data_IF_985670321343
#
_entry.id   IF_985670321343
#
_cell.length_a   1.000
_cell.length_b   1.000
_cell.length_c   1.000
_cell.angle_alpha   90.00
_cell.angle_beta   90.00
_cell.angle_gamma   90.00
#
_symmetry.space_group_name_H-M   'P 1'
#
loop_
_entity.id
_entity.type
_entity.pdbx_description
1 polymer ?
#
# COMPACT_ATOMS: atom_id res chain seq x y z
N UNK A 1 -18.51 -3.41 -7.46
CA UNK A 1 -18.22 -1.96 -8.13
C UNK A 1 -16.74 -1.70 -7.63
N UNK A 2 -15.63 -0.87 -8.00
CA UNK A 2 -14.74 -0.34 -7.60
C UNK A 2 -14.68 0.93 -7.82
N UNK A 3 -14.66 1.76 -6.61
CA UNK A 3 -13.97 3.21 -6.95
C UNK A 3 -12.07 3.49 -6.51
N UNK A 4 -12.06 3.43 -7.76
CA UNK A 4 -10.53 4.13 -8.14
C UNK A 4 -10.18 5.66 -7.96
N UNK A 5 -10.00 5.65 -6.49
CA UNK A 5 -10.49 7.42 -6.50
C UNK A 5 -8.60 7.82 -5.25
N UNK A 6 -7.81 8.67 -5.37
CA UNK A 6 -7.05 8.84 -4.13
C UNK A 6 -7.97 9.25 -2.91
N UNK A 7 -8.67 9.65 -2.76
CA UNK A 7 -9.83 10.02 -1.55
C UNK A 7 -10.99 10.23 -2.57
N UNK A 8 -12.25 8.68 -1.94
CA UNK A 8 -13.35 9.13 -2.74
C UNK A 8 -14.10 9.96 -1.66
N UNK A 9 -14.34 10.01 -0.19
CA UNK A 9 -15.01 10.93 0.22
C UNK A 9 -14.37 12.55 0.74
N UNK A 10 -14.64 13.56 -0.03
CA UNK A 10 -13.84 14.79 0.12
C UNK A 10 -14.91 15.37 1.85
N UNK A 11 -15.77 15.27 1.94
CA UNK A 11 -16.45 15.59 3.41
C UNK A 11 -17.62 14.63 3.89
N UNK A 12 -18.15 14.51 5.03
CA UNK A 12 -19.07 13.91 5.38
C UNK A 12 -19.87 13.32 5.30
N UNK A 13 -20.46 14.96 4.96
CA UNK A 13 -21.76 15.64 4.11
C UNK A 13 -21.56 14.67 3.07
N UNK A 14 -20.90 14.83 2.01
CA UNK A 14 -20.73 13.80 0.80
C UNK A 14 -20.65 12.93 0.73
N UNK A 15 -20.43 12.07 1.82
CA UNK A 15 -20.09 10.41 2.01
C UNK A 15 -21.75 10.10 2.19
N UNK A 16 -22.26 10.67 3.19
CA UNK A 16 -23.59 10.51 4.02
C UNK A 16 -24.50 10.64 2.56
N UNK A 17 -24.41 11.60 1.80
CA UNK A 17 -25.21 11.61 0.43
C UNK A 17 -25.20 10.44 -0.42
N UNK A 18 -23.84 10.51 -0.74
CA UNK A 18 -23.40 9.54 -1.87
C UNK A 18 -23.65 8.36 -1.04
N UNK A 19 -23.28 7.53 -0.45
CA UNK A 19 -24.14 6.57 0.19
C UNK A 19 -25.17 6.09 0.19
N UNK A 20 -25.66 6.68 0.69
CA UNK A 20 -27.21 6.60 0.66
C UNK A 20 -27.33 6.65 -1.09
N UNK A 21 -27.74 7.28 -1.59
CA UNK A 21 -28.02 7.14 -2.89
C UNK A 21 -27.42 5.93 -3.19
N UNK A 22 -26.47 5.63 -3.75
CA UNK A 22 -25.68 4.57 -4.19
C UNK A 22 -26.22 3.30 -3.54
N UNK A 23 -26.50 3.00 -2.19
CA UNK A 23 -27.11 1.96 -1.71
C UNK A 23 -28.81 1.77 -2.08
N UNK A 24 -29.44 3.42 -2.76
CA UNK A 24 -31.00 3.24 -3.18
C UNK A 24 -30.93 2.74 -4.40
N UNK A 25 -29.93 3.16 -4.82
CA UNK A 25 -29.76 3.43 -6.83
C UNK A 25 -29.42 2.12 -7.27
N UNK A 26 -28.16 1.52 -6.48
CA UNK A 26 -27.16 0.34 -7.16
C UNK A 26 -27.09 -0.43 -6.28
N UNK A 27 -26.89 -0.33 -5.20
CA UNK A 27 -26.96 -1.31 -4.19
C UNK A 27 -25.95 -2.75 -4.17
N UNK A 28 -25.14 -2.65 -5.53
CA UNK A 28 -24.20 -3.52 -5.08
C UNK A 28 -22.78 -3.66 -4.31
N UNK A 29 -22.10 -4.61 -4.17
CA UNK A 29 -21.24 -4.62 -3.20
C UNK A 29 -19.96 -3.67 -4.01
N UNK A 30 -19.45 -2.98 -3.03
CA UNK A 30 -18.06 -2.44 -3.52
C UNK A 30 -16.73 -2.26 -2.74
N UNK A 31 -15.85 -1.63 -2.69
CA UNK A 31 -14.41 -1.24 -2.48
C UNK A 31 -13.95 -0.29 -2.90
N UNK A 32 -13.19 0.66 -2.06
CA UNK A 32 -13.22 1.94 -2.29
C UNK A 32 -11.83 2.51 -1.22
N UNK A 33 -11.06 3.65 -2.02
CA UNK A 33 -10.10 4.05 -1.65
C UNK A 33 -10.23 4.91 -0.25
N UNK A 34 -9.70 5.62 0.75
CA UNK A 34 -9.94 6.68 1.87
C UNK A 34 -9.00 7.06 2.51
N UNK A 35 -8.46 8.21 2.71
CA UNK A 35 -7.27 8.74 4.22
C UNK A 35 -7.91 7.99 5.06
N UNK A 36 -7.09 7.76 5.83
CA UNK A 36 -6.97 6.82 7.11
C UNK A 36 -7.63 8.26 8.19
N UNK A 37 -7.51 9.08 8.01
CA UNK A 37 -8.02 10.33 8.66
C UNK A 37 -9.67 10.55 8.65
N UNK A 38 -10.04 10.12 8.12
CA UNK A 38 -11.73 10.07 7.54
C UNK A 38 -12.27 9.10 8.09
N UNK A 39 -11.50 8.27 8.53
CA UNK A 39 -12.55 6.61 8.89
C UNK A 39 -12.59 6.72 10.56
N UNK A 40 -14.42 7.12 11.29
CA UNK A 40 -14.82 7.01 12.02
C UNK A 40 -15.48 6.13 12.27
N UNK A 41 -16.30 6.21 13.51
CA UNK A 41 -17.75 5.40 13.71
C UNK A 41 -18.96 5.35 12.98
N UNK A 42 -19.02 6.80 12.50
CA UNK A 42 -19.92 7.13 11.57
C UNK A 42 -19.95 6.57 10.01
N UNK A 43 -18.82 7.14 9.38
CA UNK A 43 -18.35 6.97 8.13
C UNK A 43 -18.02 5.07 8.15
N UNK A 44 -17.56 4.69 9.01
CA UNK A 44 -17.63 2.95 8.84
C UNK A 44 -19.07 2.41 8.85
N UNK A 45 -19.83 2.45 9.80
CA UNK A 45 -21.74 2.50 10.12
C UNK A 45 -21.88 2.37 8.41
N UNK A 46 -22.03 3.95 7.78
CA UNK A 46 -22.64 4.32 6.27
C UNK A 46 -21.80 3.28 5.29
N UNK A 47 -20.66 2.94 5.49
CA UNK A 47 -19.79 1.95 4.80
C UNK A 47 -20.42 0.82 4.27
N UNK A 48 -20.25 0.27 5.85
CA UNK A 48 -21.60 -1.07 5.77
C UNK A 48 -22.15 -1.18 5.63
N UNK A 49 -23.49 -0.14 5.26
CA UNK A 49 -24.90 -0.04 5.36
C UNK A 49 -24.71 0.39 3.68
N UNK A 50 -23.85 0.72 3.16
CA UNK A 50 -24.14 0.86 1.67
C UNK A 50 -23.44 -0.04 0.93
N UNK A 51 -23.04 -1.40 1.73
CA UNK A 51 -22.31 -2.93 1.29
C UNK A 51 -20.77 -2.68 0.76
N UNK A 52 -20.34 -1.68 1.45
CA UNK A 52 -18.65 -1.60 1.56
C UNK A 52 -17.88 -2.90 2.00
N UNK A 53 -17.43 -3.50 1.03
CA UNK A 53 -16.87 -4.69 1.35
C UNK A 53 -15.09 -4.86 1.82
N UNK A 54 -14.87 -3.53 1.34
CA UNK A 54 -12.88 -3.92 1.31
C UNK A 54 -12.95 -1.99 1.31
N UNK A 55 -11.91 -1.46 1.81
CA UNK A 55 -11.24 -0.06 2.29
C UNK A 55 -9.87 -0.49 1.83
N UNK A 56 -9.11 0.63 0.78
CA UNK A 56 -7.95 0.53 0.53
C UNK A 56 -7.30 2.15 1.22
N UNK A 57 -6.23 1.77 2.38
CA UNK A 57 -5.70 3.02 2.78
C UNK A 57 -4.55 3.05 2.85
N UNK A 58 -3.92 4.13 2.15
CA UNK A 58 -2.51 4.23 2.52
C UNK A 58 -2.06 4.96 3.48
N UNK A 59 -1.08 3.81 4.10
CA UNK A 59 -0.36 4.16 5.14
C UNK A 59 0.99 4.56 4.49
N UNK A 60 1.57 4.32 4.27
CA UNK A 60 2.92 4.87 3.22
C UNK A 60 3.86 4.57 4.39
N UNK A 61 4.19 4.48 5.66
CA UNK A 61 5.26 4.21 6.35
C UNK A 61 4.87 4.18 7.54
N UNK A 62 5.53 3.45 8.12
CA UNK A 62 5.51 2.85 9.91
C UNK A 62 6.53 3.93 10.49
N UNK A 63 6.65 4.85 10.07
CA UNK A 63 8.16 5.53 10.87
C UNK A 63 7.03 7.31 10.85
N UNK A 64 7.13 7.07 11.62
CA UNK A 64 5.84 8.80 12.40
C UNK A 64 7.34 10.09 11.67
N UNK A 65 8.38 9.44 11.67
CA UNK A 65 9.49 10.88 11.24
C UNK A 65 9.57 10.68 10.08
N UNK A 66 9.01 9.23 8.88
CA UNK A 66 9.43 9.49 7.50
C UNK A 66 7.97 10.23 7.28
N UNK A 67 6.78 9.60 7.80
CA UNK A 67 5.68 10.38 7.42
C UNK A 67 5.28 11.70 7.57
N UNK A 68 5.81 12.45 8.78
CA UNK A 68 5.69 13.65 9.10
C UNK A 68 6.75 14.64 8.30
N UNK A 69 8.02 14.43 8.46
CA UNK A 69 8.85 15.22 7.32
C UNK A 69 9.19 14.61 6.17
N UNK A 70 8.91 13.66 5.82
CA UNK A 70 9.40 13.54 4.91
C UNK A 70 7.93 13.55 3.76
N UNK A 71 7.02 12.58 3.91
CA UNK A 71 5.78 12.75 3.05
C UNK A 71 4.78 13.74 3.56
N UNK A 72 4.78 14.55 4.35
CA UNK A 72 4.30 15.57 4.83
C UNK A 72 2.41 15.20 5.10
N UNK A 73 2.70 14.00 6.28
CA UNK A 73 1.36 13.27 6.69
C UNK A 73 1.43 13.12 8.43
N UNK A 74 0.92 13.54 9.02
CA UNK A 74 0.92 14.47 10.40
C UNK A 74 0.03 12.63 11.11
N UNK A 75 -0.05 11.96 10.33
CA UNK A 75 -0.91 10.55 11.11
C UNK A 75 0.12 10.11 12.15
N UNK A 76 -0.51 9.86 13.49
CA UNK A 76 0.50 9.57 14.57
C UNK A 76 -0.20 7.62 14.29
N UNK A 77 0.20 6.51 14.83
CA UNK A 77 -0.08 5.49 15.06
C UNK A 77 -1.28 5.02 15.76
N UNK A 78 -1.47 5.85 16.73
CA UNK A 78 -2.88 5.42 17.07
C UNK A 78 -4.26 5.68 16.34
N UNK A 79 -3.97 6.50 15.80
CA UNK A 79 -4.51 7.15 14.73
C UNK A 79 -5.24 5.85 13.53
N UNK A 80 -4.13 5.50 12.60
CA UNK A 80 -4.13 4.34 12.19
C UNK A 80 -4.53 2.70 12.80
N UNK A 81 -4.26 2.92 14.07
CA UNK A 81 -4.48 1.74 14.39
C UNK A 81 -6.01 1.91 14.91
N UNK A 82 -6.34 2.42 15.39
CA UNK A 82 -8.33 3.14 15.71
C UNK A 82 -8.93 2.82 14.58
N UNK A 83 -8.88 3.21 13.17
CA UNK A 83 -9.47 3.51 12.26
C UNK A 83 -9.71 1.90 11.30
N UNK A 84 -8.22 1.48 11.46
CA UNK A 84 -8.35 -0.18 11.37
C UNK A 84 -9.06 -0.93 12.35
N UNK A 85 -8.83 -0.92 13.41
CA UNK A 85 -9.64 -1.51 14.36
C UNK A 85 -11.75 -1.50 13.66
N UNK A 86 -11.80 -0.21 13.60
CA UNK A 86 -13.20 0.32 13.32
C UNK A 86 -13.70 -0.38 12.27
N UNK A 87 -12.93 -0.41 11.06
CA UNK A 87 -13.51 -1.09 9.83
C UNK A 87 -13.28 -3.07 10.55
N UNK A 88 -12.47 -3.05 11.17
CA UNK A 88 -12.28 -4.52 10.82
C UNK A 88 -13.46 -5.12 11.83
N UNK A 89 -14.29 -4.33 12.95
CA UNK A 89 -14.94 -4.75 13.77
C UNK A 89 -16.28 -4.86 13.18
N UNK A 90 -16.49 -3.79 11.96
CA UNK A 90 -17.70 -3.55 11.28
C UNK A 90 -17.43 -4.85 9.72
N UNK A 91 -16.46 -5.56 9.59
CA UNK A 91 -16.45 -6.81 8.91
C UNK A 91 -16.60 -6.23 7.59
N UNK A 92 -15.74 -4.98 7.34
CA UNK A 92 -14.71 -4.48 6.41
C UNK A 92 -13.35 -5.12 6.23
N UNK A 93 -12.69 -5.52 5.10
CA UNK A 93 -11.66 -5.73 4.74
C UNK A 93 -10.57 -4.62 4.73
N UNK A 94 -9.61 -4.77 4.84
CA UNK A 94 -8.16 -3.55 4.72
C UNK A 94 -7.11 -4.00 3.69
N UNK A 95 -6.54 -2.83 2.85
CA UNK A 95 -5.69 -3.37 2.09
C UNK A 95 -5.06 -2.47 2.34
N UNK A 96 -3.93 -2.16 3.05
CA UNK A 96 -3.16 -1.09 3.66
C UNK A 96 -1.62 -0.66 2.96
N UNK A 97 -1.78 0.26 1.99
CA UNK A 97 -0.64 0.32 1.04
C UNK A 97 0.45 0.73 1.48
N UNK A 98 1.57 0.67 1.11
CA UNK A 98 2.98 1.32 1.58
C UNK A 98 3.65 1.10 0.67
N UNK A 99 4.89 2.65 1.28
CA UNK A 99 5.89 2.46 0.10
C UNK A 99 7.16 2.71 1.09
N UNK A 100 8.28 1.78 0.43
CA UNK A 100 9.71 2.07 1.45
C UNK A 100 10.99 2.29 0.22
N UNK A 101 11.78 2.89 0.61
CA UNK A 101 12.85 2.90 -0.06
C UNK A 101 12.79 4.83 -0.22
N UNK A 102 11.97 5.19 0.06
CA UNK A 102 11.45 6.31 0.50
C UNK A 102 12.84 7.52 0.62
N UNK A 103 13.37 8.79 -0.05
CA UNK A 103 14.51 9.01 0.10
C UNK A 103 14.84 9.99 2.09
N UNK A 104 15.88 9.48 1.72
CA UNK A 104 15.89 9.69 3.63
C UNK A 104 15.03 8.61 4.40
N UNK A 105 14.93 8.14 4.58
CA UNK A 105 14.45 6.70 5.28
C UNK A 105 15.43 5.16 5.18
N UNK A 106 15.66 4.83 6.51
CA UNK A 106 16.86 3.83 6.56
C UNK A 106 16.39 2.71 6.49
N UNK A 107 16.68 1.75 6.99
CA UNK A 107 16.64 0.30 6.54
C UNK A 107 15.42 -0.06 7.75
N UNK A 108 16.18 0.23 8.51
CA UNK A 108 15.25 0.07 9.98
C UNK A 108 13.77 0.79 10.09
N UNK A 109 13.46 1.73 9.20
CA UNK A 109 12.17 2.66 9.21
C UNK A 109 11.89 1.79 8.28
N UNK A 110 12.38 1.75 7.25
CA UNK A 110 11.05 0.14 6.33
C UNK A 110 10.75 -1.02 7.38
N UNK A 111 11.53 -1.52 7.75
CA UNK A 111 10.97 -2.31 9.09
C UNK A 111 9.87 -1.63 10.31
N UNK A 112 10.05 -0.68 10.50
CA UNK A 112 8.75 -0.01 11.62
C UNK A 112 7.19 -0.03 10.52
N UNK A 113 7.45 -0.28 9.41
CA UNK A 113 6.65 -0.08 7.86
C UNK A 113 5.28 -1.64 8.61
N UNK A 114 6.88 -2.74 8.64
CA UNK A 114 6.17 -3.97 8.46
C UNK A 114 5.67 -4.16 10.21
N UNK A 115 6.37 -3.81 11.00
CA UNK A 115 5.68 -3.58 12.67
C UNK A 115 4.90 -3.30 12.34
N UNK A 116 4.58 -1.88 12.10
CA UNK A 116 3.13 -1.47 12.07
C UNK A 116 1.80 -2.17 11.38
N UNK A 117 2.49 -2.66 10.54
CA UNK A 117 1.21 -3.14 9.60
C UNK A 117 0.75 -4.84 10.43
N UNK A 118 2.04 -5.02 11.22
CA UNK A 118 1.76 -6.44 11.96
C UNK A 118 0.77 -5.74 13.12
N UNK A 119 0.72 -4.98 13.50
CA UNK A 119 -0.05 -4.13 14.46
C UNK A 119 -1.22 -4.18 13.90
N UNK A 120 -1.79 -3.46 12.67
CA UNK A 120 -3.01 -3.07 12.54
C UNK A 120 -3.82 -4.08 12.00
N UNK A 121 -2.93 -5.71 11.20
CA UNK A 121 -3.48 -6.81 11.04
C UNK A 121 -4.30 -6.75 9.49
N UNK A 122 -4.07 -5.95 8.61
CA UNK A 122 -5.05 -6.03 7.09
C UNK A 122 -5.03 -7.53 6.61
N UNK A 123 -6.08 -7.40 5.61
CA UNK A 123 -6.86 -8.38 5.21
C UNK A 123 -5.41 -8.96 4.17
N UNK A 124 -4.75 -7.05 3.42
CA UNK A 124 -3.51 -7.42 2.95
C UNK A 124 -3.04 -6.57 3.16
N UNK A 125 -1.30 -6.55 2.93
CA UNK A 125 -0.55 -5.54 3.45
C UNK A 125 0.28 -5.41 1.80
N UNK A 126 -0.12 -4.47 1.16
CA UNK A 126 0.34 -4.20 -0.36
C UNK A 126 2.05 -3.06 -0.15
N UNK A 127 2.88 -3.41 -0.43
CA UNK A 127 4.31 -2.26 -0.41
C UNK A 127 4.97 -2.54 -2.08
N UNK A 128 4.97 -0.90 -2.11
CA UNK A 128 5.85 -0.23 -2.91
C UNK A 128 6.65 -0.05 -2.83
N UNK A 129 7.99 0.16 -3.96
CA UNK A 129 8.95 0.94 -3.55
C UNK A 129 8.94 2.30 -4.41
N UNK A 130 9.63 3.24 -3.39
CA UNK A 130 9.52 4.91 -3.93
C UNK A 130 9.50 4.48 -5.17
N UNK A 131 9.18 5.41 -6.01
CA UNK A 131 9.35 5.91 -7.69
C UNK A 131 9.06 7.48 -7.41
N UNK A 132 10.39 8.87 -7.83
CA UNK A 132 10.26 9.71 -8.33
C UNK A 132 8.60 10.02 -9.11
N UNK A 133 7.71 10.66 -8.93
CA UNK A 133 6.88 11.33 -9.99
C UNK A 133 6.81 12.92 -10.09
N UNK A 134 6.95 13.09 -11.45
CA UNK A 134 6.94 14.58 -12.00
C UNK A 134 5.97 15.04 -10.90
N UNK A 135 6.07 16.70 -10.73
CA UNK A 135 5.39 17.65 -10.02
C UNK A 135 5.20 17.17 -9.07
N UNK A 136 5.87 16.26 -7.89
CA UNK A 136 5.20 15.82 -6.73
C UNK A 136 6.42 16.59 -5.89
N UNK A 137 5.94 16.88 -4.81
CA UNK A 137 6.72 17.96 -3.65
C UNK A 137 7.73 17.25 -3.51
N UNK A 138 8.06 15.72 -2.94
CA UNK A 138 9.79 15.17 -2.22
C UNK A 138 10.46 15.36 -3.76
N UNK A 139 9.95 14.70 -5.68
CA UNK A 139 10.45 15.05 -6.83
C UNK A 139 11.17 16.30 -6.92
N UNK A 140 10.42 17.31 -6.72
CA UNK A 140 10.83 19.01 -6.99
C UNK A 140 12.23 18.86 -5.83
N UNK A 141 12.13 18.93 -4.46
CA UNK A 141 12.82 18.76 -3.50
C UNK A 141 14.32 17.87 -3.93
N UNK A 142 14.36 16.92 -4.43
CA UNK A 142 15.15 15.83 -4.87
C UNK A 142 15.61 16.79 -6.45
N UNK A 143 15.14 17.36 -7.14
CA UNK A 143 15.52 18.17 -8.19
C UNK A 143 16.43 19.22 -7.82
N UNK A 144 15.99 20.12 -6.94
CA UNK A 144 16.88 21.22 -6.49
C UNK A 144 17.61 21.18 -5.37
N UNK A 145 18.09 19.91 -4.61
CA UNK A 145 19.30 19.64 -4.13
C UNK A 145 20.00 18.78 -4.76
N UNK A 146 19.88 18.92 -6.36
CA UNK A 146 20.92 18.27 -7.13
C UNK A 146 20.45 16.51 -7.37
N UNK A 147 19.95 15.78 -6.73
CA UNK A 147 19.87 14.21 -6.76
C UNK A 147 19.37 13.56 -8.05
N UNK A 148 18.14 14.49 -8.09
CA UNK A 148 17.85 14.12 -10.02
C UNK A 148 17.68 15.01 -10.84
N UNK A 149 18.40 14.70 -11.90
CA UNK A 149 18.30 15.51 -13.12
C UNK A 149 16.60 15.94 -13.52
N UNK A 150 16.94 16.84 -14.58
CA UNK A 150 15.72 17.02 -15.21
C UNK A 150 15.15 16.53 -16.14
N UNK A 151 15.87 15.49 -16.77
CA UNK A 151 15.05 14.82 -17.69
C UNK A 151 14.72 12.75 -16.72
N UNK A 152 15.53 12.92 -15.38
CA UNK A 152 15.11 11.93 -14.57
C UNK A 152 13.94 10.57 -14.88
N UNK A 153 12.74 11.27 -15.20
CA UNK A 153 11.62 10.47 -15.51
C UNK A 153 11.50 9.20 -16.74
N UNK A 154 12.81 9.71 -17.68
CA UNK A 154 12.76 8.55 -18.89
C UNK A 154 13.52 7.59 -18.06
N UNK A 155 14.32 7.64 -17.33
CA UNK A 155 14.82 6.92 -16.47
C UNK A 155 14.00 6.14 -15.24
N UNK A 156 12.98 6.37 -14.87
CA UNK A 156 11.92 5.76 -13.89
C UNK A 156 11.25 4.43 -14.63
N UNK A 157 11.93 3.53 -13.91
CA UNK A 157 11.49 1.86 -14.67
C UNK A 157 9.43 2.42 -14.31
N UNK A 158 9.76 1.26 -15.51
CA UNK A 158 7.55 0.83 -15.27
C UNK A 158 7.00 -0.15 -13.98
N UNK A 159 8.19 -0.34 -13.48
CA UNK A 159 7.06 -1.21 -12.21
C UNK A 159 7.52 -0.59 -10.99
N UNK A 160 6.94 -0.88 -9.81
CA UNK A 160 6.75 -0.33 -8.28
C UNK A 160 7.27 -1.57 -7.60
N UNK A 161 8.07 -2.41 -8.17
CA UNK A 161 8.19 -3.34 -7.10
C UNK A 161 10.24 -3.94 -6.76
N UNK A 162 10.81 -3.67 -8.20
CA UNK A 162 12.05 -4.43 -8.01
C UNK A 162 12.86 -3.13 -8.61
N UNK A 163 12.82 -2.01 -8.59
CA UNK A 163 14.16 -1.03 -9.09
C UNK A 163 13.53 0.58 -8.39
N UNK A 164 14.39 1.37 -7.95
CA UNK A 164 14.15 2.89 -7.99
C UNK A 164 15.44 3.53 -8.65
N UNK A 165 15.48 4.46 -9.18
CA UNK A 165 16.47 5.46 -9.54
C UNK A 165 17.31 5.78 -8.32
N UNK A 166 17.03 5.98 -6.80
CA UNK A 166 17.00 6.45 -5.54
C UNK A 166 17.92 5.59 -4.77
N UNK A 167 17.78 4.52 -4.90
CA UNK A 167 18.18 3.20 -4.18
C UNK A 167 19.78 2.66 -3.91
N UNK A 168 19.97 3.35 -4.36
CA UNK A 168 21.93 3.41 -4.79
C UNK A 168 21.95 2.13 -4.55
N UNK A 169 23.84 1.90 -3.75
CA UNK A 169 24.08 0.66 -3.25
C UNK A 169 23.04 -0.37 -2.16
N UNK A 170 23.13 0.13 -1.59
CA UNK A 170 21.49 -0.27 -0.69
C UNK A 170 20.24 -1.12 -0.98
N UNK A 171 19.83 -0.66 -2.81
CA UNK A 171 18.65 -1.34 -2.91
C UNK A 171 18.48 -2.62 -3.06
N UNK A 172 19.33 -3.80 -2.90
CA UNK A 172 18.99 -4.97 -2.27
C UNK A 172 18.26 -5.17 -0.86
N UNK A 173 18.53 -4.17 0.04
CA UNK A 173 17.82 -4.46 1.24
C UNK A 173 16.29 -3.58 1.12
N UNK A 174 15.78 -2.78 0.23
CA UNK A 174 14.40 -2.08 0.41
C UNK A 174 14.06 -3.49 -0.89
N UNK A 175 14.44 -3.61 -1.85
CA UNK A 175 13.52 -4.82 -2.42
C UNK A 175 13.64 -5.95 -2.00
N UNK A 176 14.25 -6.43 -1.11
CA UNK A 176 14.22 -7.92 -0.62
C UNK A 176 13.17 -7.51 0.52
N UNK A 177 13.02 -6.64 1.60
CA UNK A 177 12.04 -6.18 2.54
C UNK A 177 10.96 -6.09 2.03
N UNK A 178 10.14 -5.47 0.42
CA UNK A 178 9.66 -5.86 -0.32
C UNK A 178 8.91 -6.99 -0.86
N UNK A 179 9.51 -7.51 -1.20
CA UNK A 179 9.39 -9.06 -1.54
C UNK A 179 8.91 -9.83 -0.36
N UNK A 180 9.65 -9.70 0.82
CA UNK A 180 8.98 -10.33 1.98
C UNK A 180 8.13 -9.50 3.11
N UNK A 181 7.32 -8.57 2.53
CA UNK A 181 6.65 -7.51 3.23
C UNK A 181 5.34 -8.46 4.02
N UNK A 182 4.97 -8.78 3.19
CA UNK A 182 3.56 -9.59 3.28
C UNK A 182 3.93 -10.87 4.23
N UNK A 183 4.90 -11.64 3.74
CA UNK A 183 5.24 -12.74 4.60
C UNK A 183 5.61 -12.28 6.03
N UNK A 184 6.53 -10.99 6.01
CA UNK A 184 6.99 -10.36 7.27
C UNK A 184 5.21 -10.05 8.59
N UNK A 185 4.73 -9.85 7.57
CA UNK A 185 3.09 -8.84 8.43
C UNK A 185 2.44 -10.26 8.96
N UNK A 186 2.87 -11.00 8.42
CA UNK A 186 1.94 -12.80 8.52
C UNK A 186 2.49 -13.50 9.41
N UNK A 187 3.70 -13.50 9.57
CA UNK A 187 4.37 -14.29 10.36
C UNK A 187 5.56 -13.51 11.25
N UNK A 188 4.68 -12.79 12.52
CA UNK A 188 5.40 -11.61 12.99
C UNK A 188 6.78 -12.09 13.98
N UNK A 189 6.62 -13.32 13.98
CA UNK A 189 7.81 -14.39 15.05
C UNK A 189 9.22 -14.51 14.12
N UNK A 190 8.90 -14.60 13.09
CA UNK A 190 9.97 -14.73 12.03
C UNK A 190 10.69 -13.28 11.25
N UNK A 191 10.08 -12.29 11.70
CA UNK A 191 10.69 -11.01 11.68
C UNK A 191 11.85 -10.99 11.74
N UNK A 192 12.56 -10.90 12.61
CA UNK A 192 13.96 -10.43 12.77
C UNK A 192 14.91 -11.40 11.93
N UNK A 193 14.72 -12.98 11.61
CA UNK A 193 14.72 -13.27 10.85
C UNK A 193 14.98 -13.01 9.18
N UNK A 194 13.73 -12.77 9.18
CA UNK A 194 13.47 -12.27 7.58
C UNK A 194 13.93 -11.05 7.39
N UNK A 195 14.39 -10.22 8.30
CA UNK A 195 15.04 -9.24 8.48
C UNK A 195 16.58 -9.19 7.58
N UNK A 196 17.31 -10.32 8.42
CA UNK A 196 18.29 -10.82 8.13
C UNK A 196 18.59 -11.32 7.24
N UNK A 197 17.52 -12.16 6.40
CA UNK A 197 17.74 -12.10 4.92
C UNK A 197 17.70 -11.20 3.93
N UNK A 198 16.75 -9.85 4.11
CA UNK A 198 16.97 -8.87 3.50
C UNK A 198 18.26 -8.88 3.39
N UNK A 199 19.32 -9.00 3.60
CA UNK A 199 20.78 -8.64 3.73
C UNK A 199 21.40 -9.75 2.56
N UNK A 200 20.90 -10.78 2.43
CA UNK A 200 21.17 -11.93 1.79
C UNK A 200 20.96 -11.51 -0.53
N UNK A 201 21.40 -11.43 -0.97
CA UNK A 201 21.13 -11.71 -2.29
C UNK A 201 21.07 -12.98 -2.84
N UNK A 202 19.20 -12.99 -2.62
CA UNK A 202 18.90 -14.37 -3.24
C UNK A 202 17.62 -14.18 -3.69
N UNK A 203 17.80 -13.67 -4.68
CA UNK A 203 16.65 -12.92 -5.52
C UNK A 203 15.27 -13.54 -5.92
N UNK A 204 15.90 -14.86 -6.65
CA UNK A 204 14.69 -15.85 -7.32
C UNK A 204 13.72 -16.43 -6.12
N UNK A 205 14.52 -16.65 -5.04
CA UNK A 205 13.76 -17.26 -3.59
C UNK A 205 12.01 -16.07 -3.40
N UNK A 206 12.74 -14.44 -3.64
CA UNK A 206 11.58 -14.04 -2.73
C UNK A 206 10.88 -13.12 -4.03
N UNK A 207 11.45 -13.47 -5.59
CA UNK A 207 10.63 -13.38 -6.17
C UNK A 207 9.45 -14.77 -6.24
N UNK A 208 9.14 -15.75 -5.66
CA UNK A 208 7.93 -16.73 -5.35
C UNK A 208 7.46 -16.09 -4.17
N UNK A 209 8.27 -15.97 -3.51
CA UNK A 209 7.70 -15.29 -1.92
C UNK A 209 6.41 -13.79 -2.57
N UNK A 210 7.29 -13.12 -3.33
CA UNK A 210 6.22 -12.43 -3.93
C UNK A 210 5.20 -12.20 -4.70
N UNK A 211 4.82 -13.20 -5.84
CA UNK A 211 4.13 -14.00 -6.57
C UNK A 211 2.80 -14.57 -6.02
N UNK A 212 3.47 -15.48 -4.83
CA UNK A 212 1.95 -15.55 -3.90
C UNK A 212 1.61 -14.62 -3.24
N UNK A 213 1.97 -13.33 -2.62
CA UNK A 213 1.60 -12.63 -1.62
C UNK A 213 1.06 -11.77 -3.28
N UNK A 214 1.54 -11.43 -3.86
CA UNK A 214 0.33 -10.68 -5.14
C UNK A 214 -0.85 -11.60 -5.52
N UNK A 215 -0.54 -12.79 -5.62
CA UNK A 215 -1.97 -13.66 -5.84
C UNK A 215 -2.64 -13.80 -4.58
N UNK A 216 -2.21 -13.80 -3.60
CA UNK A 216 -3.35 -13.08 -2.13
C UNK A 216 -3.73 -11.96 -2.24
N UNK A 217 -3.17 -10.94 -2.70
CA UNK A 217 -4.00 -9.51 -2.75
C UNK A 217 -4.51 -9.68 -4.07
N UNK A 218 -4.77 -10.15 -5.16
CA UNK A 218 -5.49 -10.18 -6.16
C UNK A 218 -7.39 -10.74 -5.66
N UNK A 219 -6.92 -12.33 -5.18
CA UNK A 219 -7.77 -12.91 -4.60
C UNK A 219 -8.51 -12.46 -3.66
N UNK A 220 -7.76 -11.47 -2.13
CA UNK A 220 -8.84 -11.01 -1.68
C UNK A 220 -9.58 -9.74 -1.81
N UNK A 221 -8.54 -8.87 -2.76
CA UNK A 221 -9.51 -7.54 -2.90
C UNK A 221 -10.50 -7.75 -3.94
N UNK A 222 -10.35 -8.69 -4.94
CA UNK A 222 -11.35 -8.56 -5.66
C UNK A 222 -12.06 -10.25 -5.92
N UNK A 223 -12.22 -10.41 -5.01
CA UNK A 223 -12.96 -11.66 -3.78
C UNK A 223 -13.15 -12.90 -5.47
N UNK A 224 -12.03 -13.33 -6.09
CA UNK A 224 -11.88 -13.68 -7.25
C UNK A 224 -11.66 -15.43 -6.67
N UNK A 225 -12.26 -15.67 -7.52
CA UNK A 225 -12.17 -17.81 -7.69
C UNK A 225 -10.82 -17.81 -7.85
N UNK A 226 -10.13 -19.30 -7.18
CA UNK A 226 -8.32 -19.19 -8.02
C UNK A 226 -8.22 -19.39 -9.21
N UNK A 227 -8.63 -19.72 -9.58
CA UNK A 227 -8.64 -19.68 -11.13
C UNK A 227 -8.82 -18.25 -11.84
N UNK A 228 -9.74 -17.47 -11.21
CA UNK A 228 -9.86 -16.27 -11.67
C UNK A 228 -8.58 -15.15 -11.39
N UNK A 229 -8.06 -15.51 -9.85
CA UNK A 229 -6.91 -14.39 -9.53
C UNK A 229 -5.48 -14.89 -10.65
N UNK A 230 -5.33 -16.28 -11.20
CA UNK A 230 -4.58 -16.62 -11.94
C UNK A 230 -4.18 -15.95 -12.97
N UNK A 231 -5.66 -15.92 -14.16
CA UNK A 231 -6.09 -15.29 -15.24
C UNK A 231 -5.72 -14.13 -15.12
N UNK A 232 -6.37 -13.32 -14.12
CA UNK A 232 -5.81 -12.03 -13.93
C UNK A 232 -4.59 -11.14 -13.90
N UNK A 233 -3.43 -12.28 -13.01
CA UNK A 233 -2.32 -12.02 -13.13
C UNK A 233 -1.32 -12.57 -14.37
N UNK A 234 -1.95 -13.28 -14.82
CA UNK A 234 -1.29 -13.92 -16.03
C UNK A 234 -1.77 -12.43 -17.28
N UNK A 235 -2.84 -12.25 -17.47
CA UNK A 235 -3.14 -10.96 -18.23
C UNK A 235 -2.73 -9.61 -18.10
N UNK A 236 -2.28 -9.21 -16.76
CA UNK A 236 -2.11 -8.32 -16.50
C UNK A 236 -0.23 -8.12 -16.58
N UNK A 237 0.45 -9.35 -16.61
CA UNK A 237 1.97 -9.97 -16.74
C UNK A 237 1.89 -9.96 -18.62
N UNK A 238 1.41 -10.05 -18.79
CA UNK A 238 1.29 -9.94 -20.71
C UNK A 238 1.60 -8.79 -21.24
N UNK A 239 0.11 -7.87 -20.80
CA UNK A 239 0.33 -6.30 -20.57
C UNK A 239 1.50 -5.72 -20.89
N UNK A 240 1.70 -6.27 -19.41
CA UNK A 240 3.05 -5.21 -19.22
C UNK A 240 4.36 -5.17 -20.04
N UNK A 241 4.37 -6.93 -20.54
CA UNK A 241 5.48 -6.96 -21.73
C UNK A 241 5.01 -6.29 -23.12
N UNK A 242 4.04 -5.72 -23.61
CA UNK A 242 3.70 -5.21 -24.36
C UNK A 242 4.05 -3.61 -24.41
N UNK A 243 4.19 -3.07 -23.07
CA UNK A 243 4.10 -1.79 -22.81
C UNK A 243 5.69 -1.31 -23.06
#
# INVERSE_FOLDING_TARGET
VSFISDNLFLSKEFAREFLSKFKKQVGLPFYCQMRVEMIDVEIVNLLKDAGCHFVTLGIESGSERVRKQILNRSMRDEVIIKACRLLQKAGIGISANNIIGIPGETFEEAWETVSLNTKIRPSVSWCAIFQPYPGSRITRKLQDDGILSSDFYEKVPSTLFDKSILLGNNAHLFVNTQRLFQLAVLFPRWQKILQWFCKCKIPKVYDIVFLYSFYRHVRKAYKMTRCGAIKKILQNAFEAKRA
#
